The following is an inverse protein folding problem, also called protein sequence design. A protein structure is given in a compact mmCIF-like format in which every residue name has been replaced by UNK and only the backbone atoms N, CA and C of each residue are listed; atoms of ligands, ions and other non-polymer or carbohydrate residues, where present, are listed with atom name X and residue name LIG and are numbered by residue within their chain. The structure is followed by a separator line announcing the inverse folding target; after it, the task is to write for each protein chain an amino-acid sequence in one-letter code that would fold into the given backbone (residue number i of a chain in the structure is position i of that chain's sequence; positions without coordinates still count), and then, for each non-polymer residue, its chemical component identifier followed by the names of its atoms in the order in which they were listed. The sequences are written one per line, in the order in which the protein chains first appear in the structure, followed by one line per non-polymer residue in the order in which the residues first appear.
data_IF_966341728942
#
_entry.id   IF_966341728942
#
_cell.length_a   1.000
_cell.length_b   1.000
_cell.length_c   1.000
_cell.angle_alpha   90.00
_cell.angle_beta   90.00
_cell.angle_gamma   90.00
#
_symmetry.space_group_name_H-M   'P 1'
#
loop_
_entity.id
_entity.type
_entity.pdbx_description
1 polymer ?
#
# COMPACT_ATOMS: atom_id res chain seq x y z
N UNK A 1 7.78 -17.90 -34.04
CA UNK A 1 8.23 -19.13 -33.40
C UNK A 1 7.76 -18.79 -31.74
N UNK A 2 6.50 -19.24 -30.99
CA UNK A 2 6.50 -19.06 -29.81
C UNK A 2 7.67 -19.78 -28.92
N UNK A 3 8.50 -19.30 -28.02
CA UNK A 3 9.62 -19.29 -27.27
C UNK A 3 8.99 -20.24 -25.90
N UNK A 4 9.01 -21.39 -26.12
CA UNK A 4 8.52 -22.24 -24.86
C UNK A 4 9.36 -21.55 -23.99
N UNK A 5 8.50 -21.79 -22.57
CA UNK A 5 8.89 -21.22 -20.99
C UNK A 5 9.05 -22.83 -20.20
N UNK A 6 10.18 -23.50 -20.35
CA UNK A 6 10.45 -24.61 -19.82
C UNK A 6 10.38 -23.58 -18.10
N UNK A 7 9.26 -24.55 -17.69
CA UNK A 7 9.27 -24.72 -16.17
C UNK A 7 10.38 -25.27 -15.86
N UNK A 8 10.98 -25.26 -15.20
CA UNK A 8 11.88 -25.86 -14.18
C UNK A 8 11.78 -26.17 -12.80
N UNK A 9 10.89 -27.01 -12.72
CA UNK A 9 10.98 -27.49 -10.97
C UNK A 9 12.09 -28.07 -10.56
N UNK A 10 12.48 -27.22 -9.96
CA UNK A 10 13.96 -27.52 -8.68
C UNK A 10 13.01 -28.30 -7.35
N UNK A 11 13.23 -29.49 -7.45
CA UNK A 11 13.29 -29.90 -5.99
C UNK A 11 14.56 -29.85 -5.10
N UNK A 12 14.46 -28.82 -4.02
CA UNK A 12 15.35 -28.53 -3.09
C UNK A 12 15.07 -28.72 -1.53
N UNK A 13 14.58 -29.99 -0.81
CA UNK A 13 13.72 -30.07 0.09
C UNK A 13 13.17 -28.97 0.86
N UNK A 14 12.07 -29.87 1.36
CA UNK A 14 10.77 -28.81 2.45
C UNK A 14 10.18 -28.00 1.37
N UNK A 15 10.84 -27.06 0.62
CA UNK A 15 10.33 -25.95 0.21
C UNK A 15 9.92 -25.70 -1.20
N UNK A 16 8.91 -25.31 -1.72
CA UNK A 16 7.93 -25.71 -3.02
C UNK A 16 8.38 -24.22 -4.14
N UNK A 17 8.88 -24.23 -4.87
CA UNK A 17 9.77 -23.72 -5.87
C UNK A 17 8.47 -24.08 -6.89
N UNK A 18 7.74 -22.62 -7.30
CA UNK A 18 6.54 -22.38 -8.54
C UNK A 18 7.13 -21.82 -9.18
N UNK A 19 7.94 -21.47 -10.55
CA UNK A 19 8.05 -20.83 -11.57
C UNK A 19 9.82 -20.34 -11.33
N UNK A 20 10.90 -20.83 -12.14
CA UNK A 20 11.88 -20.32 -11.82
C UNK A 20 12.09 -19.88 -13.52
N UNK A 21 12.11 -18.68 -14.01
CA UNK A 21 13.71 -17.85 -14.48
C UNK A 21 14.20 -17.88 -13.43
N UNK A 22 15.58 -17.56 -13.59
CA UNK A 22 16.60 -17.09 -12.81
C UNK A 22 16.54 -15.81 -12.04
N UNK A 23 15.54 -14.98 -12.51
CA UNK A 23 15.05 -13.83 -11.66
C UNK A 23 13.75 -13.63 -10.78
N UNK A 24 12.96 -14.99 -11.19
CA UNK A 24 11.65 -14.95 -9.93
C UNK A 24 11.50 -15.84 -8.92
N UNK A 25 11.11 -15.51 -7.84
CA UNK A 25 11.21 -16.68 -6.67
C UNK A 25 9.96 -15.72 -5.55
N UNK A 26 9.29 -16.75 -4.92
CA UNK A 26 8.53 -16.41 -3.72
C UNK A 26 9.16 -17.34 -2.70
N UNK A 27 9.33 -16.96 -1.38
CA UNK A 27 9.37 -17.78 -0.51
C UNK A 27 9.17 -17.66 0.62
N UNK A 28 8.75 -18.13 1.84
CA UNK A 28 7.98 -18.33 2.76
C UNK A 28 9.10 -18.42 4.19
N UNK A 29 9.61 -17.28 4.93
CA UNK A 29 10.51 -17.31 5.93
C UNK A 29 9.48 -17.31 7.21
N UNK A 30 10.46 -18.10 7.79
CA UNK A 30 10.23 -18.26 9.49
C UNK A 30 9.41 -16.61 10.06
N UNK A 31 8.49 -16.75 11.26
CA UNK A 31 8.00 -15.50 11.96
C UNK A 31 6.87 -15.03 11.15
N UNK A 32 6.53 -15.76 9.63
CA UNK A 32 5.51 -15.35 9.03
C UNK A 32 5.08 -14.65 8.19
N UNK A 33 6.41 -14.70 7.78
CA UNK A 33 7.08 -13.30 6.50
C UNK A 33 7.01 -14.05 5.16
N UNK A 34 6.45 -13.77 4.38
CA UNK A 34 6.17 -14.02 2.58
C UNK A 34 6.84 -12.50 1.59
N UNK A 35 7.80 -12.92 0.79
CA UNK A 35 8.85 -12.54 -0.09
C UNK A 35 8.89 -13.16 -1.22
N UNK A 36 8.15 -12.13 -2.23
CA UNK A 36 7.99 -12.58 -3.65
C UNK A 36 8.88 -11.32 -4.37
N UNK A 37 9.59 -11.74 -5.52
CA UNK A 37 10.74 -10.71 -6.64
C UNK A 37 10.20 -11.35 -7.86
N UNK A 38 10.08 -10.59 -8.59
CA UNK A 38 9.80 -10.60 -9.97
C UNK A 38 8.87 -12.04 -10.53
N UNK A 39 7.29 -12.28 -9.76
CA UNK A 39 6.79 -13.20 -9.78
C UNK A 39 5.83 -12.84 -10.47
N UNK A 40 4.68 -13.76 -10.76
CA UNK A 40 3.66 -13.36 -11.36
C UNK A 40 2.45 -13.22 -10.38
N UNK A 41 1.37 -12.79 -10.80
CA UNK A 41 0.28 -12.63 -10.30
C UNK A 41 -0.22 -13.87 -10.05
N UNK A 42 -0.23 -15.26 -10.84
CA UNK A 42 -1.03 -16.21 -10.84
C UNK A 42 0.44 -16.90 -9.42
N UNK A 43 1.44 -16.55 -9.27
CA UNK A 43 2.41 -17.38 -8.85
C UNK A 43 2.02 -16.83 -6.94
N UNK A 44 2.02 -15.65 -6.78
CA UNK A 44 1.86 -14.95 -5.62
C UNK A 44 0.35 -15.56 -5.17
N UNK A 45 -0.81 -15.32 -5.94
CA UNK A 45 -1.82 -15.18 -5.24
C UNK A 45 -2.56 -16.67 -5.18
N UNK A 46 -2.42 -17.61 -6.37
CA UNK A 46 -2.37 -19.16 -6.02
C UNK A 46 -1.79 -19.66 -5.94
N UNK A 47 -0.68 -19.84 -6.37
CA UNK A 47 0.46 -20.57 -5.43
C UNK A 47 0.69 -20.39 -3.73
N UNK A 48 0.46 -18.92 -3.95
CA UNK A 48 0.93 -18.54 -2.22
C UNK A 48 -0.13 -18.52 -1.44
N UNK A 49 -1.87 -18.48 -1.87
CA UNK A 49 -2.86 -18.15 -1.27
C UNK A 49 -2.80 -18.53 0.19
N UNK A 50 -2.23 -19.60 0.59
CA UNK A 50 -2.28 -20.11 2.26
C UNK A 50 -1.58 -19.07 2.71
N UNK A 51 -0.14 -18.67 2.34
CA UNK A 51 0.59 -18.07 3.44
C UNK A 51 -0.15 -16.34 3.30
N UNK A 52 -0.60 -16.00 1.97
CA UNK A 52 -0.89 -14.96 2.14
C UNK A 52 -1.72 -14.76 2.94
N UNK A 53 -2.74 -15.42 3.64
CA UNK A 53 -4.10 -15.36 4.72
C UNK A 53 -3.61 -15.34 6.16
N UNK A 54 -2.38 -16.13 6.23
CA UNK A 54 -1.54 -16.26 7.66
C UNK A 54 -0.20 -15.30 7.66
N UNK A 55 0.57 -14.79 6.92
CA UNK A 55 1.59 -14.46 7.28
C UNK A 55 1.57 -12.76 7.85
N UNK A 56 2.39 -11.95 8.79
CA UNK A 56 2.36 -11.25 8.88
C UNK A 56 2.95 -9.92 8.20
N UNK A 57 4.07 -10.13 7.43
CA UNK A 57 4.78 -9.19 6.95
C UNK A 57 4.77 -9.68 5.40
N UNK A 58 4.43 -9.19 4.38
CA UNK A 58 4.49 -10.04 2.93
C UNK A 58 4.94 -8.68 1.88
N UNK A 59 5.71 -8.66 1.34
CA UNK A 59 6.91 -8.48 0.76
C UNK A 59 6.65 -8.67 -0.96
N UNK A 60 6.26 -7.92 -1.74
CA UNK A 60 6.02 -8.32 -3.31
C UNK A 60 6.74 -7.25 -4.05
N UNK A 61 7.94 -7.51 -4.93
CA UNK A 61 8.91 -6.75 -5.34
C UNK A 61 9.01 -6.26 -6.34
N UNK A 62 9.12 -5.77 -7.69
CA UNK A 62 9.54 -6.20 -9.18
C UNK A 62 8.43 -7.23 -9.94
N UNK A 63 7.35 -7.13 -9.22
CA UNK A 63 6.23 -8.05 -9.50
C UNK A 63 4.73 -7.63 -11.22
N UNK A 64 4.53 -8.18 -11.98
CA UNK A 64 3.56 -7.99 -12.20
C UNK A 64 2.17 -9.01 -11.98
N UNK A 65 1.49 -7.81 -10.86
CA UNK A 65 0.47 -8.32 -9.45
C UNK A 65 -1.05 -7.98 -10.28
N UNK A 66 -1.10 -7.16 -11.25
CA UNK A 66 -2.36 -6.63 -11.17
C UNK A 66 -3.22 -6.87 -12.59
N UNK A 67 -4.46 -7.25 -12.80
CA UNK A 67 -5.28 -6.58 -11.33
C UNK A 67 -5.63 -7.10 -9.92
N UNK A 68 -5.45 -6.50 -8.88
CA UNK A 68 -5.87 -6.52 -7.54
C UNK A 68 -7.45 -6.59 -7.42
N UNK A 69 -8.31 -7.61 -7.28
CA UNK A 69 -9.97 -7.88 -7.11
C UNK A 69 -9.94 -7.85 -5.53
N UNK A 70 -11.23 -8.33 -5.29
CA UNK A 70 -11.52 -8.13 -3.68
C UNK A 70 -11.25 -9.54 -2.81
N UNK A 71 -10.61 -10.77 -4.28
CA UNK A 71 -10.52 -11.48 -3.30
C UNK A 71 -8.95 -11.57 -3.18
N UNK A 72 -7.84 -10.71 -3.96
CA UNK A 72 -6.33 -10.78 -4.13
C UNK A 72 -6.09 -9.65 -2.78
N UNK A 73 -7.24 -8.80 -2.34
CA UNK A 73 -7.04 -7.92 -1.21
C UNK A 73 -7.35 -8.81 0.24
N UNK A 74 -8.64 -9.25 -0.29
CA UNK A 74 -8.97 -9.92 0.97
C UNK A 74 -7.96 -11.23 1.69
N UNK A 75 -7.00 -11.57 0.75
CA UNK A 75 -6.22 -12.71 1.26
C UNK A 75 -5.41 -12.00 2.07
N UNK A 76 -5.02 -11.46 1.71
CA UNK A 76 -3.79 -10.20 2.70
C UNK A 76 -4.86 -9.52 4.00
N UNK A 77 -5.78 -9.49 4.76
CA UNK A 77 -5.70 -9.08 5.40
C UNK A 77 -5.92 -9.23 7.10
N UNK A 78 -5.37 -9.87 7.07
CA UNK A 78 -4.32 -10.65 8.17
C UNK A 78 -2.52 -10.18 8.21
N UNK A 79 -2.67 -9.52 7.75
CA UNK A 79 -0.96 -8.72 7.38
C UNK A 79 -0.93 -7.46 8.35
N UNK A 80 -0.05 -7.31 9.05
CA UNK A 80 0.54 -6.29 10.06
C UNK A 80 1.38 -5.34 8.82
N UNK A 81 1.76 -5.64 7.80
CA UNK A 81 3.00 -5.26 7.36
C UNK A 81 2.85 -5.33 5.38
N UNK A 82 2.20 -4.59 4.78
CA UNK A 82 2.24 -4.92 3.28
C UNK A 82 3.42 -4.05 2.49
N UNK A 83 4.54 -4.70 1.74
CA UNK A 83 5.41 -3.83 0.94
C UNK A 83 4.97 -4.09 -0.97
N UNK A 84 4.40 -3.81 -1.34
CA UNK A 84 3.88 -3.97 -2.71
C UNK A 84 5.15 -2.61 -3.80
N UNK A 85 6.52 -3.04 -3.46
CA UNK A 85 7.64 -1.93 -4.69
C UNK A 85 7.87 -2.45 -5.71
N UNK A 86 7.83 -1.06 -6.35
CA UNK A 86 8.10 -1.64 -8.02
C UNK A 86 7.58 -2.81 -8.46
N UNK A 87 5.89 -2.35 -7.87
CA UNK A 87 4.66 -3.43 -8.69
C UNK A 87 4.10 -2.51 -9.74
N UNK A 88 3.19 -2.97 -10.74
CA UNK A 88 2.02 -2.83 -11.64
C UNK A 88 0.69 -2.31 -10.48
N UNK A 89 0.82 -2.14 -9.30
CA UNK A 89 -0.46 -1.92 -8.87
C UNK A 89 -1.05 -0.40 -8.99
N UNK A 90 -2.22 0.15 -9.24
CA UNK A 90 -2.31 0.98 -9.70
C UNK A 90 -3.91 1.25 -9.06
N UNK A 91 -4.79 0.62 -8.37
CA UNK A 91 -5.44 1.02 -7.08
C UNK A 91 -5.52 0.31 -5.96
N UNK A 92 -6.00 1.42 -4.80
CA UNK A 92 -6.54 0.71 -3.20
C UNK A 92 -7.45 -0.35 -4.03
N UNK A 93 -8.20 -0.79 -2.84
CA UNK A 93 -9.25 -1.67 -2.56
C UNK A 93 -10.27 -0.97 -2.15
N UNK A 94 -11.23 -0.89 -3.28
CA UNK A 94 -12.52 -0.20 -3.22
C UNK A 94 -13.22 -0.03 -1.98
N UNK A 95 -13.21 -0.66 -0.73
CA UNK A 95 -13.75 -0.66 0.23
C UNK A 95 -12.83 0.09 1.24
N UNK A 96 -11.65 0.51 0.84
CA UNK A 96 -10.43 0.67 1.59
C UNK A 96 -9.64 -0.75 2.28
N UNK A 97 -8.83 0.05 3.20
CA UNK A 97 -8.51 -0.99 4.70
C UNK A 97 -8.91 -1.07 6.05
N UNK A 98 -10.47 -0.75 5.39
CA UNK A 98 -11.40 -1.49 6.51
C UNK A 98 -11.20 -2.46 6.97
N UNK A 99 -10.91 -3.51 6.53
CA UNK A 99 -10.63 -4.73 6.62
C UNK A 99 -9.86 -5.36 6.98
N UNK A 100 -8.78 -4.59 7.32
CA UNK A 100 -6.93 -4.93 7.28
C UNK A 100 -6.70 -4.42 9.18
N UNK A 101 -7.22 -5.04 10.11
CA UNK A 101 -7.67 -5.19 11.52
C UNK A 101 -6.04 -4.62 11.94
N UNK A 102 -5.07 -5.40 11.54
CA UNK A 102 -3.70 -5.52 11.96
C UNK A 102 -2.63 -4.50 11.04
N UNK A 103 -2.86 -3.85 10.15
CA UNK A 103 -2.63 -2.94 9.62
C UNK A 103 -1.80 -1.76 9.96
N UNK A 104 -0.19 -1.99 10.00
CA UNK A 104 0.70 -1.15 10.82
C UNK A 104 0.86 -0.08 9.46
N UNK A 105 2.09 -0.85 8.79
CA UNK A 105 2.72 -0.36 7.94
C UNK A 105 2.13 -0.66 6.29
N UNK A 106 2.08 -0.01 5.12
CA UNK A 106 1.64 0.36 3.76
C UNK A 106 3.03 0.51 3.04
N UNK A 107 3.58 0.23 2.24
CA UNK A 107 4.78 0.61 1.70
C UNK A 107 4.11 0.35 -0.16
N UNK A 108 3.60 1.07 -1.03
CA UNK A 108 3.40 0.91 -2.18
C UNK A 108 4.50 2.23 -2.83
N UNK A 109 5.58 1.95 -2.92
CA UNK A 109 6.41 2.61 -3.35
C UNK A 109 6.95 2.43 -5.37
N UNK A 110 6.91 3.12 -5.84
CA UNK A 110 7.07 2.83 -7.15
C UNK A 110 6.30 1.89 -8.01
N UNK A 111 5.13 2.39 -7.47
CA UNK A 111 3.81 1.50 -8.14
C UNK A 111 3.26 2.53 -9.01
N UNK A 112 1.97 2.64 -9.12
CA UNK A 112 0.77 3.08 -10.42
C UNK A 112 -0.41 3.76 -9.82
N UNK A 113 0.37 3.67 -8.45
CA UNK A 113 -1.38 4.64 -7.87
C UNK A 113 -1.75 5.79 -8.34
N UNK A 114 -2.36 6.02 -8.68
CA UNK A 114 -3.50 7.23 -9.26
C UNK A 114 -4.54 8.34 -8.44
N UNK A 115 -5.04 7.39 -7.59
CA UNK A 115 -6.28 8.02 -6.41
C UNK A 115 -6.35 7.50 -5.30
N UNK A 116 -5.81 8.19 -4.83
CA UNK A 116 -6.45 7.60 -2.58
C UNK A 116 -7.66 7.95 -2.91
N UNK A 117 -8.59 7.23 -3.15
CA UNK A 117 -9.97 7.46 -2.79
C UNK A 117 -10.56 7.37 -1.48
N UNK A 118 -11.81 8.41 -1.45
CA UNK A 118 -12.57 8.54 0.02
C UNK A 118 -12.75 7.16 0.73
N UNK A 119 -11.98 7.25 2.15
CA UNK A 119 -12.43 6.48 3.26
C UNK A 119 -11.48 5.17 2.75
N UNK A 120 -10.51 5.12 1.75
CA UNK A 120 -8.95 4.55 1.83
C UNK A 120 -8.81 3.93 3.16
N UNK A 121 -8.48 4.73 4.35
CA UNK A 121 -8.06 4.64 5.35
C UNK A 121 -8.66 5.05 6.46
N UNK A 122 -9.56 3.72 6.89
CA UNK A 122 -10.45 4.58 7.94
C UNK A 122 -10.37 4.84 8.83
N UNK A 123 -10.85 5.09 9.87
CA UNK A 123 -10.54 5.72 11.32
C UNK A 123 -10.70 4.06 12.23
N UNK A 124 -11.67 3.77 11.58
CA UNK A 124 -12.24 1.99 13.07
C UNK A 124 -11.64 1.10 11.05
N UNK A 125 -11.73 -0.20 11.61
CA UNK A 125 -11.50 -1.68 11.08
C UNK A 125 -12.20 -2.26 12.10
N UNK A 126 -12.87 -3.50 10.64
CA UNK A 126 -13.42 -4.32 11.21
C UNK A 126 -12.88 -5.41 11.87
N UNK A 127 -12.90 -5.55 13.32
CA UNK A 127 -11.87 -6.44 14.22
C UNK A 127 -12.40 -7.72 14.88
N UNK A 128 -13.80 -7.75 14.15
CA UNK A 128 -14.80 -8.96 14.60
C UNK A 128 -14.21 -10.24 15.11
N UNK A 129 -13.23 -10.61 13.97
CA UNK A 129 -12.77 -11.48 14.21
C UNK A 129 -11.50 -12.38 14.59
N UNK A 130 -10.29 -11.22 14.15
CA UNK A 130 -8.83 -11.02 14.35
C UNK A 130 -8.39 -10.70 15.39
N UNK A 131 -7.43 -11.18 15.81
CA UNK A 131 -6.38 -10.55 17.49
C UNK A 131 -5.49 -10.35 16.30
N UNK A 132 -4.80 -8.99 16.05
CA UNK A 132 -3.23 -8.86 15.43
C UNK A 132 -2.13 -9.30 16.44
N UNK A 133 -1.08 -9.91 15.80
CA UNK A 133 -0.41 -10.35 16.68
C UNK A 133 0.38 -9.39 17.10
N UNK A 134 1.35 -8.93 18.09
CA UNK A 134 1.80 -8.46 18.39
C UNK A 134 1.50 -6.76 18.96
N UNK A 135 0.03 -6.64 18.82
CA UNK A 135 -0.64 -5.03 19.40
C UNK A 135 -1.10 -5.13 20.80
N UNK A 136 -0.86 -4.57 21.78
CA UNK A 136 -0.79 -4.37 22.52
C UNK A 136 -2.51 -3.46 22.79
N UNK A 137 -2.96 -2.87 21.48
CA UNK A 137 -4.22 -2.56 21.65
C UNK A 137 -5.16 -3.36 20.97
N UNK A 138 -6.34 -4.00 21.47
CA UNK A 138 -7.20 -4.24 21.01
C UNK A 138 -8.92 -3.54 21.09
N UNK A 139 -8.71 -2.34 20.07
CA UNK A 139 -9.13 -1.16 20.19
C UNK A 139 -9.79 -1.44 18.85
N UNK A 140 -10.89 -1.11 18.17
CA UNK A 140 -11.57 -0.78 16.69
C UNK A 140 -10.90 0.11 15.90
N UNK A 141 -9.66 0.78 16.05
CA UNK A 141 -9.09 1.65 15.58
C UNK A 141 -7.97 1.18 14.26
N UNK A 142 -8.08 1.85 13.40
CA UNK A 142 -7.11 1.75 12.36
C UNK A 142 -5.49 1.76 13.19
N UNK A 143 -4.84 0.49 12.58
CA UNK A 143 -3.63 0.98 13.36
C UNK A 143 -2.45 1.37 12.67
N UNK A 144 -3.02 1.71 11.34
CA UNK A 144 -1.98 2.33 10.57
C UNK A 144 -1.37 3.50 11.34
N UNK A 145 0.04 2.92 10.70
CA UNK A 145 1.34 4.03 11.68
C UNK A 145 2.56 4.75 10.01
N UNK A 146 2.78 3.69 9.26
CA UNK A 146 3.49 4.34 8.14
C UNK A 146 2.53 4.13 6.93
N UNK A 147 2.44 5.08 6.45
CA UNK A 147 2.03 5.34 4.72
C UNK A 147 2.91 5.71 3.46
N UNK A 148 4.09 4.89 2.93
CA UNK A 148 4.26 5.52 2.00
C UNK A 148 4.43 5.04 0.29
N UNK A 149 4.24 6.37 0.00
CA UNK A 149 3.59 6.27 -1.57
C UNK A 149 4.27 7.38 -2.67
N UNK A 150 5.84 7.19 -2.50
CA UNK A 150 6.53 7.88 -3.21
C UNK A 150 6.84 7.21 -4.21
N UNK A 151 7.14 8.24 -5.28
CA UNK A 151 7.00 8.00 -6.73
C UNK A 151 6.12 7.11 -7.34
N UNK A 152 4.63 7.49 -7.04
CA UNK A 152 3.20 6.96 -7.58
C UNK A 152 2.95 8.23 -8.58
N UNK A 153 1.79 8.13 -9.32
CA UNK A 153 1.07 8.67 -10.08
C UNK A 153 -0.43 9.36 -9.69
N UNK A 154 -0.30 9.89 -8.17
CA UNK A 154 -1.78 10.25 -7.37
C UNK A 154 -1.55 11.67 -7.68
N UNK A 155 -2.38 11.61 -8.28
CA UNK A 155 -3.17 13.06 -9.19
C UNK A 155 -4.26 13.64 -8.22
N UNK A 156 -5.06 12.39 -7.42
CA UNK A 156 -5.94 13.21 -6.84
C UNK A 156 -5.73 12.72 -5.05
N UNK A 157 -6.34 13.01 -4.16
CA UNK A 157 -6.57 12.59 -3.02
C UNK A 157 -7.83 13.04 -2.40
N UNK A 158 -9.09 11.90 -2.51
CA UNK A 158 -10.34 12.70 -1.83
C UNK A 158 -10.56 12.54 -0.32
N UNK A 159 -11.63 13.39 -0.44
CA UNK A 159 -11.84 13.56 1.13
C UNK A 159 -12.44 12.89 1.87
N UNK A 160 -11.82 12.99 3.22
CA UNK A 160 -12.10 11.82 4.34
C UNK A 160 -10.83 10.11 4.21
N UNK A 161 -10.06 10.43 2.77
CA UNK A 161 -9.28 9.09 2.40
C UNK A 161 -8.38 8.64 3.55
N UNK A 162 -7.31 9.97 4.52
CA UNK A 162 -6.74 9.35 5.68
C UNK A 162 -7.45 9.86 6.89
N UNK A 163 -8.36 8.85 7.33
CA UNK A 163 -8.80 9.30 8.57
C UNK A 163 -7.95 8.27 9.68
N UNK A 164 -6.77 7.78 9.35
CA UNK A 164 -6.00 6.67 10.00
C UNK A 164 -5.33 7.94 11.66
N UNK A 165 -5.86 7.80 12.92
CA UNK A 165 -5.56 8.39 13.89
C UNK A 165 -4.00 7.91 14.48
N UNK A 166 -3.49 6.86 14.08
CA UNK A 166 -2.19 6.38 14.85
C UNK A 166 -1.51 6.76 13.55
N UNK A 167 -1.39 7.43 12.46
CA UNK A 167 -0.54 7.70 11.35
C UNK A 167 0.65 8.61 11.63
N UNK A 168 1.84 8.28 11.84
CA UNK A 168 2.85 8.85 12.31
C UNK A 168 3.78 9.46 10.64
N UNK A 169 3.93 8.46 9.83
CA UNK A 169 4.50 8.83 8.63
C UNK A 169 3.70 8.35 7.45
N UNK A 170 3.97 9.67 6.49
CA UNK A 170 3.01 9.84 5.21
C UNK A 170 4.31 10.56 4.23
N UNK A 171 4.67 9.44 3.52
CA UNK A 171 5.82 10.15 2.20
C UNK A 171 4.35 10.15 0.70
N UNK A 172 4.33 11.26 -0.15
CA UNK A 172 3.66 11.59 -0.95
C UNK A 172 4.41 12.12 -2.05
N UNK A 173 6.18 11.74 -1.96
CA UNK A 173 6.86 12.84 -2.76
C UNK A 173 6.66 12.13 -4.25
N UNK A 174 7.39 13.02 -4.90
CA UNK A 174 7.58 12.32 -6.58
C UNK A 174 5.98 11.89 -6.95
N UNK A 175 4.63 12.43 -6.97
CA UNK A 175 3.66 12.04 -7.50
C UNK A 175 3.05 13.68 -8.01
N UNK A 176 1.88 13.55 -8.70
CA UNK A 176 1.67 14.50 -10.08
C UNK A 176 -0.13 15.05 -8.85
N UNK A 177 0.29 15.52 -7.33
CA UNK A 177 -1.20 15.92 -7.10
C UNK A 177 -1.19 17.20 -7.40
N UNK A 178 -2.28 17.61 -7.83
CA UNK A 178 -2.67 19.11 -8.22
C UNK A 178 -3.69 19.49 -7.50
N UNK A 179 -4.31 18.80 -6.26
CA UNK A 179 -5.05 19.33 -5.59
C UNK A 179 -5.67 18.20 -4.28
N UNK A 180 -5.11 18.82 -3.03
CA UNK A 180 -5.97 17.86 -2.04
C UNK A 180 -7.30 18.76 -1.63
N UNK A 181 -8.35 17.87 -1.83
CA UNK A 181 -9.67 18.12 -1.12
C UNK A 181 -9.96 17.48 0.17
N UNK A 182 -10.33 18.31 0.86
CA UNK A 182 -10.57 17.83 2.44
C UNK A 182 -10.15 17.70 3.70
N UNK A 183 -10.71 17.69 4.93
CA UNK A 183 -10.07 18.27 5.89
C UNK A 183 -9.49 17.22 6.87
N UNK A 184 -7.84 17.29 6.93
CA UNK A 184 -7.19 16.16 7.47
C UNK A 184 -7.36 16.44 8.38
N UNK A 185 -8.53 15.89 9.45
CA UNK A 185 -8.21 16.05 10.82
C UNK A 185 -7.52 15.25 11.14
N UNK A 186 -6.65 14.78 12.26
CA UNK A 186 -5.97 14.54 13.00
C UNK A 186 -4.42 13.67 12.30
N UNK A 187 -3.52 13.84 11.38
CA UNK A 187 -2.72 14.08 10.92
C UNK A 187 -1.58 14.82 11.54
N UNK A 188 -1.10 13.92 12.36
CA UNK A 188 0.39 14.57 13.21
C UNK A 188 1.46 13.46 12.18
N UNK A 189 2.02 14.19 11.58
CA UNK A 189 2.79 13.69 9.97
C UNK A 189 4.47 13.83 11.28
N UNK A 190 5.42 13.36 11.04
CA UNK A 190 6.08 13.81 12.00
C UNK A 190 7.66 14.13 10.92
N UNK A 191 7.51 13.86 9.73
CA UNK A 191 8.18 13.97 8.65
C UNK A 191 7.68 14.09 7.30
N UNK A 192 7.57 14.92 6.44
CA UNK A 192 7.20 14.90 5.32
C UNK A 192 8.51 15.34 4.57
N UNK A 193 8.83 14.20 4.00
CA UNK A 193 10.08 14.07 3.31
C UNK A 193 10.43 15.11 2.54
N UNK A 194 11.57 15.75 2.41
CA UNK A 194 11.73 17.08 2.07
C UNK A 194 12.20 16.90 0.37
N UNK A 195 10.56 17.88 -0.07
CA UNK A 195 10.83 17.69 -1.34
C UNK A 195 9.87 18.68 -2.20
N UNK A 196 10.10 20.19 -2.92
CA UNK A 196 9.52 20.97 -2.75
C UNK A 196 7.89 20.54 -3.24
N UNK A 197 6.79 20.78 -3.06
CA UNK A 197 5.34 19.97 -2.92
C UNK A 197 5.27 21.30 -4.38
N UNK A 198 5.52 20.67 -5.47
CA UNK A 198 5.05 21.53 -6.93
C UNK A 198 3.63 21.41 -6.74
N UNK A 199 2.87 22.58 -6.23
CA UNK A 199 1.01 22.26 -6.49
C UNK A 199 0.94 23.37 -7.35
N UNK A 200 1.11 23.03 -8.40
CA UNK A 200 0.72 23.98 -9.86
C UNK A 200 -0.92 23.80 -9.90
N UNK A 201 -1.80 24.96 -9.18
CA UNK A 201 -2.76 24.84 -9.37
C UNK A 201 -3.00 25.00 -10.38
N UNK A 202 -4.21 24.21 -11.56
CA UNK A 202 -4.87 24.46 -12.67
C UNK A 202 -5.67 25.59 -12.58
N UNK A 203 -6.33 26.43 -14.06
CA UNK A 203 -6.91 27.14 -13.82
C UNK A 203 -8.22 26.83 -13.70
N UNK A 204 -9.19 27.51 -12.98
CA UNK A 204 -10.53 26.44 -12.39
C UNK A 204 -11.06 25.48 -11.84
N UNK A 205 -10.29 24.86 -10.59
CA UNK A 205 -10.94 24.01 -9.72
C UNK A 205 -10.54 24.40 -8.29
N UNK A 206 -11.74 24.55 -7.74
CA UNK A 206 -12.33 25.34 -6.52
C UNK A 206 -11.61 24.13 -5.50
N UNK A 207 -9.84 24.47 -5.52
CA UNK A 207 -9.24 23.64 -4.59
C UNK A 207 -8.73 24.41 -3.23
N UNK A 208 -9.55 24.12 -1.91
CA UNK A 208 -8.97 24.56 -0.72
C UNK A 208 -7.79 24.12 -0.24
N UNK A 209 -6.74 25.13 -0.21
CA UNK A 209 -5.29 25.21 0.19
C UNK A 209 -5.58 24.55 1.54
N UNK A 210 -6.68 24.72 2.17
CA UNK A 210 -6.78 24.73 3.79
C UNK A 210 -5.88 23.47 3.84
N UNK A 211 -5.85 22.15 3.82
CA UNK A 211 -5.77 21.27 3.80
C UNK A 211 -4.11 20.77 3.88
N UNK A 212 -3.45 21.63 3.08
CA UNK A 212 -2.02 21.42 3.05
C UNK A 212 -1.30 21.99 4.09
N UNK A 213 -2.06 23.03 4.87
CA UNK A 213 -1.42 23.40 6.39
C UNK A 213 -1.43 22.70 7.68
N UNK A 214 -2.36 21.69 7.21
CA UNK A 214 -2.27 20.82 8.39
C UNK A 214 -1.35 19.53 8.05
N UNK A 215 -0.80 19.45 7.55
CA UNK A 215 -0.04 18.32 7.53
C UNK A 215 1.52 18.62 7.41
N UNK A 216 1.62 20.39 7.58
CA UNK A 216 3.53 20.93 8.05
C UNK A 216 4.09 20.90 6.34
N UNK A 217 3.28 21.16 5.65
CA UNK A 217 4.01 21.43 4.51
C UNK A 217 5.31 22.54 4.62
N UNK A 218 5.94 22.57 4.55
CA UNK A 218 7.21 23.63 4.49
C UNK A 218 7.02 24.10 3.01
N UNK A 219 6.62 24.78 2.86
CA UNK A 219 6.46 25.74 1.34
C UNK A 219 5.27 25.73 0.53
N UNK A 220 4.26 26.64 0.96
CA UNK A 220 2.94 26.98 -0.05
C UNK A 220 3.98 28.16 -0.75
N UNK A 221 4.40 27.90 -2.16
CA UNK A 221 4.36 29.32 -2.50
C UNK A 221 3.21 29.67 -3.25
N UNK A 222 3.13 30.58 -2.90
CA UNK A 222 1.59 32.12 -2.82
C UNK A 222 1.32 31.58 -3.99
N UNK A 223 -0.17 31.79 -4.25
CA UNK A 223 -0.76 31.91 -5.62
C UNK A 223 -0.74 33.42 -5.35
N UNK A 224 -0.49 34.04 -6.67
CA UNK A 224 -0.62 35.37 -7.08
C UNK A 224 -1.88 34.85 -8.12
#
# INVERSE_FOLDING_TARGET
MKLGTTVLVIWAGLDFFVGVTARSFCRVYDGGRLICLGASRETVFQGFKRQLATSYSIRISDSEINPLGTEEWSALRHAGEIYFTSTDVDQLPAVGFESFPCLSTLDMRHSKIEVIPQGAFPRTVNASLFRCPNSNFNTPESKLQRLDLINNRIHTIEDNSLMAPHLQYLDLRNNSIKCIDGKFRFLAVTEIGGGSLGVTAGPRTNCSARGLVSLGVVSVESCV
#
